data_IF_184680783672
#
_entry.id   IF_184680783672
#
_cell.length_a   1.000
_cell.length_b   1.000
_cell.length_c   1.000
_cell.angle_alpha   90.00
_cell.angle_beta   90.00
_cell.angle_gamma   90.00
#
_symmetry.space_group_name_H-M   'P 1'
#
loop_
_entity.id
_entity.type
_entity.pdbx_description
1 polymer ?
#
# COMPACT_ATOMS: atom_id res chain seq x y z
N UNK A 1 -12.57 42.30 27.03
CA UNK A 1 -11.29 42.05 26.37
C UNK A 1 -11.80 41.06 25.61
N UNK A 2 -12.46 42.03 24.14
CA UNK A 2 -12.15 41.43 23.14
C UNK A 2 -11.32 40.59 22.39
N UNK A 3 -11.43 39.10 22.42
CA UNK A 3 -10.52 38.17 21.52
C UNK A 3 -10.18 38.71 20.28
N UNK A 4 -9.11 39.30 19.93
CA UNK A 4 -8.96 39.97 18.36
C UNK A 4 -8.80 38.91 17.73
N UNK A 5 -9.21 38.56 16.74
CA UNK A 5 -8.78 37.53 15.64
C UNK A 5 -7.86 37.74 14.71
N UNK A 6 -6.86 36.98 14.91
CA UNK A 6 -5.87 37.18 14.12
C UNK A 6 -5.97 37.07 12.48
N UNK A 7 -5.31 37.58 11.53
CA UNK A 7 -5.44 37.03 10.43
C UNK A 7 -5.25 36.19 9.75
N UNK A 8 -4.85 34.65 10.47
CA UNK A 8 -4.69 33.39 10.39
C UNK A 8 -6.15 32.95 10.51
N UNK A 9 -6.40 32.75 11.53
CA UNK A 9 -7.83 32.75 12.25
C UNK A 9 -8.87 33.25 11.13
N UNK A 10 -9.02 34.30 10.91
CA UNK A 10 -10.05 34.92 10.04
C UNK A 10 -9.47 34.43 9.08
N UNK A 11 -8.41 33.54 7.64
CA UNK A 11 -8.18 32.77 6.80
C UNK A 11 -8.53 31.41 6.78
N UNK A 12 -8.98 30.84 8.17
CA UNK A 12 -9.20 29.53 8.55
C UNK A 12 -10.56 29.48 8.60
N UNK A 13 -11.49 30.85 8.86
CA UNK A 13 -12.41 30.87 9.16
C UNK A 13 -13.87 31.11 8.29
N UNK A 14 -12.95 31.53 6.84
CA UNK A 14 -13.69 31.26 5.82
C UNK A 14 -14.32 29.66 5.30
N UNK A 15 -15.22 29.05 6.14
CA UNK A 15 -15.75 27.93 5.26
C UNK A 15 -15.66 27.52 3.82
N UNK A 16 -14.42 27.05 3.68
CA UNK A 16 -14.91 26.74 1.94
C UNK A 16 -15.66 25.83 1.82
N UNK A 17 -16.56 25.95 1.10
CA UNK A 17 -17.52 25.38 0.31
C UNK A 17 -17.85 23.96 0.82
N UNK A 18 -18.40 22.86 0.85
CA UNK A 18 -18.48 21.80 0.82
C UNK A 18 -18.60 21.25 -0.36
N UNK A 19 -18.08 20.25 -0.83
CA UNK A 19 -17.70 20.08 -1.99
C UNK A 19 -19.20 19.09 -2.24
N UNK A 20 -19.56 18.91 -4.16
CA UNK A 20 -20.44 18.21 -4.22
C UNK A 20 -20.45 16.57 -3.86
N UNK A 21 -18.87 16.38 -3.83
CA UNK A 21 -18.89 14.68 -3.67
C UNK A 21 -19.44 14.18 -2.28
N UNK A 22 -18.68 15.31 -1.35
CA UNK A 22 -18.86 15.09 0.36
C UNK A 22 -20.31 15.46 0.47
N UNK A 23 -20.71 15.98 -0.11
CA UNK A 23 -22.89 15.90 0.05
C UNK A 23 -23.33 14.72 -0.83
N UNK A 24 -22.69 14.35 -1.38
CA UNK A 24 -23.27 12.80 -1.90
C UNK A 24 -22.80 11.79 -1.21
N UNK A 25 -21.29 11.74 -0.55
CA UNK A 25 -21.41 10.43 -0.13
C UNK A 25 -21.57 10.42 1.33
N UNK A 26 -22.20 11.37 1.84
CA UNK A 26 -22.70 11.69 3.57
C UNK A 26 -24.22 11.22 3.26
N UNK A 27 -24.59 11.39 2.21
CA UNK A 27 -25.98 11.51 1.73
C UNK A 27 -26.30 9.47 1.52
N UNK A 28 -25.38 8.95 0.85
CA UNK A 28 -25.30 7.38 0.49
C UNK A 28 -24.70 6.82 1.75
N UNK A 29 -24.21 7.35 2.64
CA UNK A 29 -24.01 6.61 3.68
C UNK A 29 -25.15 6.61 4.99
N UNK A 30 -26.61 7.33 4.65
CA UNK A 30 -27.67 7.24 5.76
C UNK A 30 -28.57 6.43 4.75
N UNK A 31 -28.64 6.72 3.36
CA UNK A 31 -29.51 5.74 2.62
C UNK A 31 -29.27 4.22 2.21
N UNK A 32 -28.00 4.09 1.82
CA UNK A 32 -27.19 2.76 1.74
C UNK A 32 -27.21 1.93 2.73
N UNK A 33 -27.30 1.11 3.36
CA UNK A 33 -26.91 -0.33 4.06
C UNK A 33 -25.89 -1.11 4.11
N UNK A 34 -24.64 -0.11 3.88
CA UNK A 34 -23.47 -0.37 3.73
C UNK A 34 -22.87 -1.97 3.97
N UNK A 35 -22.90 -1.79 5.32
CA UNK A 35 -22.30 -2.97 6.18
C UNK A 35 -22.70 -4.62 5.45
N UNK A 36 -24.37 -4.70 5.44
CA UNK A 36 -24.93 -5.92 4.63
C UNK A 36 -24.37 -5.61 3.37
N UNK A 37 -24.40 -4.49 2.32
CA UNK A 37 -24.12 -4.64 1.17
C UNK A 37 -22.53 -5.15 0.85
N UNK A 38 -22.25 -4.71 1.86
CA UNK A 38 -20.58 -5.49 1.94
C UNK A 38 -20.05 -6.82 2.34
N UNK A 39 -21.08 -7.51 3.30
CA UNK A 39 -21.18 -8.20 3.93
C UNK A 39 -21.61 -9.87 2.59
N UNK A 40 -22.40 -8.99 1.66
CA UNK A 40 -22.41 -9.53 0.54
C UNK A 40 -21.54 -9.64 -0.34
N UNK A 41 -20.78 -8.60 -0.61
CA UNK A 41 -20.31 -8.35 -1.78
C UNK A 41 -18.75 -8.85 -1.56
N UNK A 42 -18.01 -8.48 -0.55
CA UNK A 42 -16.97 -9.11 0.12
C UNK A 42 -16.13 -10.60 -0.62
N UNK A 43 -16.83 -11.65 -0.11
CA UNK A 43 -16.40 -12.85 -0.68
C UNK A 43 -16.68 -13.13 -2.45
N UNK A 44 -16.68 -11.91 -3.16
CA UNK A 44 -17.66 -12.27 -4.36
C UNK A 44 -16.25 -11.43 -5.31
N UNK A 45 -15.44 -10.57 -4.05
CA UNK A 45 -13.93 -10.28 -4.90
C UNK A 45 -13.22 -10.95 -5.57
N UNK A 46 -12.39 -10.54 -6.97
CA UNK A 46 -11.80 -11.56 -7.64
C UNK A 46 -10.49 -11.57 -7.44
N UNK A 47 -10.25 -10.69 -6.21
CA UNK A 47 -8.77 -11.18 -5.82
C UNK A 47 -7.95 -12.16 -5.62
N UNK A 48 -8.92 -12.96 -4.92
CA UNK A 48 -8.55 -14.82 -4.34
C UNK A 48 -8.50 -15.53 -5.92
N UNK A 49 -10.10 -15.49 -6.59
CA UNK A 49 -10.05 -16.03 -7.67
C UNK A 49 -9.00 -16.25 -8.44
N UNK A 50 -8.51 -14.89 -9.01
CA UNK A 50 -7.57 -14.18 -10.04
C UNK A 50 -5.95 -15.31 -8.99
N UNK A 51 -6.00 -14.76 -8.47
CA UNK A 51 -4.52 -15.25 -7.95
C UNK A 51 -4.27 -16.65 -7.97
N UNK A 52 -5.39 -17.45 -7.37
CA UNK A 52 -5.87 -18.84 -7.54
C UNK A 52 -5.35 -19.18 -8.61
N UNK A 53 -6.35 -18.72 -10.29
CA UNK A 53 -6.03 -18.79 -11.58
C UNK A 53 -4.49 -19.03 -11.79
N UNK A 54 -4.26 -18.05 -11.56
CA UNK A 54 -2.68 -17.75 -11.46
C UNK A 54 -1.85 -18.62 -11.03
N UNK A 55 -1.93 -18.71 -10.47
CA UNK A 55 -0.98 -19.83 -9.24
C UNK A 55 -1.48 -21.51 -10.13
N UNK A 56 -2.64 -21.91 -10.69
CA UNK A 56 -2.95 -22.70 -11.22
C UNK A 56 -2.50 -23.08 -12.42
N UNK A 57 -2.47 -21.93 -13.34
CA UNK A 57 -1.45 -21.92 -14.35
C UNK A 57 0.05 -21.25 -14.75
N UNK A 58 0.45 -21.86 -13.21
CA UNK A 58 1.94 -21.74 -13.18
C UNK A 58 2.50 -20.82 -13.17
N UNK A 59 1.88 -19.57 -13.32
CA UNK A 59 2.55 -17.86 -13.68
C UNK A 59 2.46 -17.30 -12.31
N UNK A 60 2.00 -17.45 -11.35
CA UNK A 60 2.45 -17.16 -9.77
C UNK A 60 3.12 -18.06 -9.20
N UNK A 61 4.47 -17.77 -9.12
CA UNK A 61 5.73 -18.97 -8.12
C UNK A 61 5.21 -17.87 -7.13
N UNK A 62 6.00 -19.39 -6.14
CA UNK A 62 5.75 -19.13 -4.77
C UNK A 62 7.07 -18.64 -3.48
N UNK A 63 7.79 -19.32 -3.96
CA UNK A 63 9.30 -19.45 -3.58
C UNK A 63 10.44 -17.88 -3.01
N UNK A 64 9.85 -16.75 -3.59
CA UNK A 64 10.23 -15.42 -3.78
C UNK A 64 9.13 -14.76 -3.58
N UNK A 65 8.74 -13.57 -2.27
CA UNK A 65 8.02 -12.50 -1.91
C UNK A 65 8.68 -11.46 -1.81
N UNK A 66 8.61 -10.42 -2.41
CA UNK A 66 8.76 -8.82 -2.45
C UNK A 66 7.75 -8.40 -1.53
N UNK A 67 8.00 -7.29 0.07
CA UNK A 67 6.88 -7.00 0.62
C UNK A 67 7.11 -5.63 0.47
N UNK A 68 6.29 -4.53 0.30
CA UNK A 68 6.03 -3.28 -0.21
C UNK A 68 4.93 -2.43 0.43
N UNK A 69 4.67 -1.38 0.47
CA UNK A 69 3.82 -0.44 0.85
C UNK A 69 3.40 0.63 0.33
N UNK A 70 2.14 1.25 -0.02
CA UNK A 70 2.05 2.71 -0.58
C UNK A 70 0.95 3.37 0.25
N UNK A 71 1.51 4.58 0.32
CA UNK A 71 0.13 5.49 0.79
C UNK A 71 -0.56 5.57 -0.26
N UNK A 72 -1.93 5.23 0.24
CA UNK A 72 -3.59 6.11 -0.85
C UNK A 72 -3.84 6.87 -0.02
N UNK A 73 -3.72 8.50 -0.65
CA UNK A 73 -4.69 9.63 0.25
C UNK A 73 -6.08 9.56 0.09
N UNK A 74 -6.53 10.05 1.40
CA UNK A 74 -8.30 10.37 1.27
C UNK A 74 -8.10 11.94 1.54
N UNK A 75 -9.26 12.40 1.47
CA UNK A 75 -9.92 13.31 1.79
C UNK A 75 -9.40 13.87 3.28
N UNK A 76 -8.94 14.79 3.14
CA UNK A 76 -8.72 15.74 4.99
C UNK A 76 -9.46 16.35 5.52
N UNK A 77 -11.01 16.79 4.15
CA UNK A 77 -11.72 17.90 4.55
C UNK A 77 -12.34 17.69 6.28
N UNK A 78 -12.52 18.30 6.78
CA UNK A 78 -13.75 18.09 7.67
C UNK A 78 -14.85 18.72 7.72
N UNK A 79 -14.85 19.53 6.51
CA UNK A 79 -16.45 19.96 5.89
C UNK A 79 -17.19 19.09 5.30
N UNK A 80 -17.82 18.96 6.37
CA UNK A 80 -18.94 17.50 6.14
C UNK A 80 -19.96 18.20 7.41
N UNK A 81 -21.55 17.74 7.47
CA UNK A 81 -22.10 17.79 8.49
C UNK A 81 -21.83 17.48 10.33
N UNK A 82 -21.07 16.88 10.14
CA UNK A 82 -20.29 16.71 11.50
C UNK A 82 -18.97 17.12 11.97
N UNK A 83 -18.80 17.60 10.88
CA UNK A 83 -17.17 18.55 10.92
C UNK A 83 -16.09 17.39 11.32
N UNK A 84 -16.15 16.50 10.92
CA UNK A 84 -14.89 15.36 11.06
C UNK A 84 -14.51 14.84 9.88
N UNK A 85 -13.18 14.63 10.06
CA UNK A 85 -12.57 13.50 8.80
C UNK A 85 -13.04 11.96 9.35
N UNK A 86 -12.80 11.61 7.98
CA UNK A 86 -12.85 10.07 7.63
C UNK A 86 -12.40 9.42 9.29
N UNK A 87 -13.18 8.89 10.57
CA UNK A 87 -12.50 8.53 11.37
C UNK A 87 -11.63 6.93 11.27
N UNK A 88 -11.75 6.04 10.35
CA UNK A 88 -10.96 5.38 9.74
C UNK A 88 -9.49 5.88 8.95
N UNK A 89 -9.45 6.64 9.00
CA UNK A 89 -8.34 7.74 8.47
C UNK A 89 -7.40 8.08 8.75
N UNK A 90 -5.83 7.86 8.67
CA UNK A 90 -5.27 8.60 9.73
C UNK A 90 -3.94 9.25 8.97
N UNK A 91 -2.96 10.36 9.91
CA UNK A 91 -1.96 11.11 9.29
C UNK A 91 -0.96 10.31 9.17
N UNK A 92 -0.09 10.31 8.45
CA UNK A 92 1.08 9.92 8.80
C UNK A 92 2.38 10.75 7.98
N UNK A 93 4.15 10.49 8.40
CA UNK A 93 4.86 11.66 7.60
C UNK A 93 5.67 10.52 6.49
N UNK A 94 6.27 10.80 5.40
CA UNK A 94 6.84 10.13 4.51
C UNK A 94 7.75 11.26 4.16
N UNK A 95 9.01 11.52 4.50
CA UNK A 95 10.11 11.96 4.74
C UNK A 95 9.53 13.52 5.03
N UNK A 96 9.64 14.56 4.75
CA UNK A 96 9.28 15.86 5.02
C UNK A 96 7.89 16.10 5.13
N UNK A 97 7.17 15.14 3.92
CA UNK A 97 5.55 15.39 3.87
C UNK A 97 4.60 14.68 4.44
N UNK A 98 3.60 15.26 5.08
CA UNK A 98 2.42 14.35 5.78
C UNK A 98 1.58 14.52 4.65
N UNK A 99 1.01 12.88 4.68
CA UNK A 99 -0.15 12.53 4.42
C UNK A 99 -1.53 11.90 5.29
N UNK A 100 -2.84 11.90 4.88
CA UNK A 100 -4.01 11.26 5.50
C UNK A 100 -4.32 10.30 4.45
N UNK A 101 -4.56 9.51 4.97
CA UNK A 101 -5.28 8.32 4.55
C UNK A 101 -5.01 7.13 5.12
N UNK A 102 -4.68 5.98 3.76
CA UNK A 102 -4.48 4.47 4.28
C UNK A 102 -3.31 4.19 3.14
N UNK A 103 -2.44 3.14 4.01
CA UNK A 103 -1.63 2.64 3.50
C UNK A 103 -2.29 0.70 2.72
N UNK A 104 -1.96 0.99 1.79
CA UNK A 104 -2.00 -0.80 0.94
C UNK A 104 -0.75 -1.38 1.22
N UNK A 105 -0.76 -2.63 1.84
CA UNK A 105 0.55 -3.78 1.80
C UNK A 105 0.14 -4.52 0.57
N UNK A 106 1.15 -5.05 0.08
CA UNK A 106 1.32 -5.67 -0.98
C UNK A 106 2.57 -7.37 -0.62
N UNK A 107 2.36 -8.17 -1.10
CA UNK A 107 3.11 -9.37 -1.50
C UNK A 107 2.81 -9.72 -2.65
N UNK A 108 4.36 -9.61 -3.27
CA UNK A 108 4.53 -9.76 -4.59
C UNK A 108 5.50 -10.78 -4.87
N UNK A 109 5.33 -11.80 -5.71
CA UNK A 109 6.00 -12.54 -6.63
C UNK A 109 7.41 -12.18 -7.18
N UNK A 110 8.66 -12.13 -6.59
CA UNK A 110 9.81 -11.91 -6.76
C UNK A 110 10.52 -11.73 -8.65
N UNK A 111 9.59 -13.14 -9.04
CA UNK A 111 9.78 -13.61 -10.41
C UNK A 111 9.16 -12.60 -11.49
N UNK A 112 8.12 -13.04 -11.04
CA UNK A 112 6.82 -12.45 -12.46
C UNK A 112 6.48 -10.77 -12.05
N UNK A 113 6.41 -10.38 -11.22
CA UNK A 113 5.75 -9.34 -10.72
C UNK A 113 4.27 -9.53 -10.28
N UNK A 114 3.55 -10.17 -9.92
CA UNK A 114 2.64 -10.82 -9.48
C UNK A 114 1.98 -10.45 -8.06
N UNK A 115 1.13 -10.01 -7.74
CA UNK A 115 0.20 -9.56 -6.40
C UNK A 115 -0.33 -10.95 -6.22
N UNK A 116 0.51 -11.13 -4.88
CA UNK A 116 -0.43 -12.61 -4.42
C UNK A 116 -1.05 -12.21 -3.21
N UNK A 117 -0.75 -11.29 -2.28
CA UNK A 117 -1.32 -11.08 -1.13
C UNK A 117 -1.64 -9.48 -0.96
N UNK A 118 -2.51 -9.13 -0.53
CA UNK A 118 -2.51 -7.39 0.11
C UNK A 118 -3.54 -7.44 1.12
N UNK A 119 -3.23 -6.38 1.86
CA UNK A 119 -4.00 -5.80 3.32
C UNK A 119 -3.93 -4.22 3.12
N UNK A 120 -4.86 -3.83 3.69
CA UNK A 120 -5.01 -2.87 3.55
C UNK A 120 -5.32 -2.14 5.15
N UNK A 121 -4.60 -0.88 5.36
CA UNK A 121 -4.60 -0.46 6.99
C UNK A 121 -4.75 1.18 6.67
N UNK A 122 -4.79 1.92 7.98
CA UNK A 122 -4.44 3.49 8.45
C UNK A 122 -3.15 3.55 7.98
N UNK A 123 -3.25 4.85 7.31
CA UNK A 123 -1.91 5.13 7.16
C UNK A 123 -1.05 5.50 8.35
N UNK A 124 -1.05 5.03 9.42
CA UNK A 124 -0.13 5.37 10.53
C UNK A 124 -0.01 4.18 11.15
N UNK A 125 0.10 3.12 10.75
CA UNK A 125 0.05 1.25 11.29
C UNK A 125 1.51 1.77 10.53
N UNK A 126 2.19 0.30 11.10
CA UNK A 126 3.65 0.46 10.82
C UNK A 126 3.59 -0.67 10.53
N UNK A 127 4.61 -0.80 8.97
CA UNK A 127 4.37 -1.72 7.88
C UNK A 127 4.66 -2.64 8.43
N UNK A 128 5.69 -3.31 9.27
CA UNK A 128 6.27 -4.85 10.13
C UNK A 128 5.12 -5.30 10.66
N UNK A 129 3.73 -4.70 11.24
CA UNK A 129 2.86 -5.34 11.88
C UNK A 129 1.74 -6.27 10.63
N UNK A 130 2.07 -5.53 9.55
CA UNK A 130 1.24 -6.36 8.12
C UNK A 130 2.33 -7.70 7.31
N UNK A 131 3.03 -7.59 8.02
CA UNK A 131 4.31 -8.40 7.17
C UNK A 131 4.07 -9.83 7.26
N UNK A 132 2.97 -10.59 8.46
CA UNK A 132 2.59 -12.15 8.36
C UNK A 132 2.02 -11.93 7.49
N UNK A 133 0.66 -11.37 7.04
CA UNK A 133 -0.51 -11.43 6.16
C UNK A 133 -0.01 -11.61 4.86
N UNK A 134 1.61 -11.00 4.44
CA UNK A 134 1.51 -10.13 3.15
C UNK A 134 2.45 -11.79 2.90
N UNK A 135 2.82 -12.84 3.38
CA UNK A 135 3.69 -13.85 3.14
C UNK A 135 2.47 -15.07 3.10
N UNK A 136 2.90 -16.00 2.40
CA UNK A 136 2.15 -17.09 2.41
C UNK A 136 2.27 -18.70 2.42
N UNK A 137 3.89 -18.69 3.46
CA UNK A 137 4.53 -19.68 4.04
C UNK A 137 4.97 -20.22 3.42
N UNK A 138 5.20 -20.51 2.04
CA UNK A 138 6.09 -20.92 0.86
C UNK A 138 7.00 -20.54 0.25
N UNK A 139 7.93 -19.18 0.93
CA UNK A 139 8.92 -18.42 0.54
C UNK A 139 10.04 -18.92 1.35
N UNK A 140 11.21 -19.05 0.38
CA UNK A 140 12.70 -19.44 0.58
C UNK A 140 13.19 -17.75 0.61
N UNK A 141 12.69 -16.57 0.40
CA UNK A 141 13.49 -15.66 -0.23
C UNK A 141 12.54 -14.10 0.32
N UNK A 142 12.73 -13.62 0.94
CA UNK A 142 12.18 -12.58 1.59
C UNK A 142 12.40 -11.59 1.14
N UNK A 143 12.12 -9.85 0.28
CA UNK A 143 13.02 -8.58 -0.13
C UNK A 143 11.57 -7.62 0.27
N UNK A 144 12.39 -6.56 1.54
CA UNK A 144 11.48 -5.74 1.70
C UNK A 144 12.54 -4.29 2.17
N UNK A 145 11.73 -3.04 2.49
CA UNK A 145 12.06 -2.03 2.56
C UNK A 145 12.79 -1.86 3.88
N UNK A 146 13.25 -0.68 4.49
CA UNK A 146 13.92 -0.56 5.27
C UNK A 146 13.01 -0.35 6.63
N UNK A 147 11.39 0.09 6.63
CA UNK A 147 10.56 -0.06 7.31
C UNK A 147 9.71 -1.58 7.90
N UNK A 148 10.64 -2.19 7.54
CA UNK A 148 10.83 -4.09 7.47
C UNK A 148 11.53 -4.67 8.61
N UNK A 149 12.30 -3.40 8.73
CA UNK A 149 13.72 -4.00 10.13
C UNK A 149 13.09 -4.14 11.00
N UNK A 150 13.75 -5.57 11.57
CA UNK A 150 13.00 -6.31 12.67
C UNK A 150 12.40 -7.22 12.46
N UNK A 151 12.10 -7.45 10.79
CA UNK A 151 10.84 -8.77 10.74
C UNK A 151 11.70 -9.80 11.59
N UNK A 152 12.65 -10.43 11.20
CA UNK A 152 13.38 -11.17 11.70
C UNK A 152 13.39 -11.78 13.09
N UNK A 153 13.22 -10.52 13.83
CA UNK A 153 12.77 -10.70 15.50
C UNK A 153 11.21 -11.32 16.08
N UNK A 154 10.40 -10.35 14.82
CA UNK A 154 9.17 -10.71 15.56
C UNK A 154 8.71 -12.52 15.76
N UNK A 155 7.82 -12.91 16.76
CA UNK A 155 7.90 -14.45 17.40
C UNK A 155 6.40 -14.18 15.70
N UNK A 156 5.41 -13.62 15.52
CA UNK A 156 5.14 -13.89 14.57
C UNK A 156 5.71 -14.58 13.17
N UNK A 157 6.69 -14.34 12.88
CA UNK A 157 7.29 -13.99 11.51
C UNK A 157 9.06 -15.08 11.69
N UNK A 158 8.61 -15.62 13.00
CA UNK A 158 9.70 -16.74 13.19
C UNK A 158 9.24 -18.44 12.79
N UNK A 159 7.97 -18.80 12.35
CA UNK A 159 7.78 -20.12 11.79
C UNK A 159 8.41 -20.19 9.98
N UNK A 160 7.83 -18.74 9.32
CA UNK A 160 8.52 -18.63 8.19
C UNK A 160 10.68 -18.77 7.94
N UNK A 161 10.76 -20.04 7.19
CA UNK A 161 12.24 -20.39 7.25
C UNK A 161 12.73 -19.71 6.53
N UNK A 162 12.12 -18.92 5.88
CA UNK A 162 12.79 -17.54 4.70
C UNK A 162 13.66 -16.64 5.13
N UNK A 163 14.80 -16.28 3.93
CA UNK A 163 16.05 -15.57 3.92
C UNK A 163 15.30 -14.31 3.89
N UNK A 164 15.05 -13.38 4.97
CA UNK A 164 14.59 -12.05 4.49
C UNK A 164 16.55 -11.23 3.90
N UNK A 165 15.76 -10.48 2.67
CA UNK A 165 17.17 -9.20 2.28
C UNK A 165 15.85 -8.23 2.27
N UNK A 166 16.45 -7.26 3.48
CA UNK A 166 15.83 -5.98 4.34
C UNK A 166 16.92 -5.06 3.57
N UNK A 167 16.22 -3.98 2.83
CA UNK A 167 16.88 -3.13 2.21
C UNK A 167 17.58 -1.88 3.19
N UNK A 168 18.92 -1.67 2.98
CA UNK A 168 20.09 -0.65 4.32
C UNK A 168 19.00 0.31 3.85
N UNK A 169 19.22 0.84 5.19
CA UNK A 169 19.00 2.88 5.38
C UNK A 169 19.47 3.89 4.36
N UNK A 170 18.79 4.63 3.73
CA UNK A 170 19.93 5.53 2.88
C UNK A 170 20.88 6.64 3.30
N UNK A 171 20.84 6.51 5.01
CA UNK A 171 21.50 7.33 5.79
C UNK A 171 23.18 6.58 5.64
N UNK A 172 22.84 5.11 6.10
CA UNK A 172 23.92 3.84 6.15
C UNK A 172 24.57 4.06 4.40
N UNK A 173 23.69 3.54 3.73
CA UNK A 173 24.35 3.55 2.33
C UNK A 173 25.20 5.09 1.77
N UNK A 174 24.71 6.22 2.49
CA UNK A 174 25.52 7.21 2.00
C UNK A 174 26.79 7.01 2.16
N UNK A 175 27.20 6.44 3.98
CA UNK A 175 27.84 6.66 4.49
C UNK A 175 28.90 5.16 3.42
N UNK A 176 28.73 4.10 4.01
CA UNK A 176 29.37 3.00 2.61
C UNK A 176 29.96 3.87 1.82
N UNK A 177 29.25 4.42 0.42
CA UNK A 177 29.62 5.52 -0.63
C UNK A 177 30.83 6.14 -0.09
N UNK A 178 31.11 6.62 0.57
CA UNK A 178 31.77 7.35 0.91
C UNK A 178 33.06 7.11 0.89
N UNK A 179 33.54 5.38 1.49
CA UNK A 179 34.68 4.49 0.61
C UNK A 179 34.32 3.23 0.13
N UNK A 180 34.14 3.67 -1.42
CA UNK A 180 33.31 2.62 -2.03
C UNK A 180 34.48 1.78 -2.33
N UNK A 181 35.72 1.68 -2.54
CA UNK A 181 36.57 0.40 -2.74
C UNK A 181 36.80 -0.27 -1.89
N UNK A 182 36.89 -0.15 -0.75
CA UNK A 182 36.55 -0.97 0.72
C UNK A 182 35.15 -1.71 1.09
N UNK A 183 34.20 -0.66 0.72
CA UNK A 183 32.56 -0.95 0.73
C UNK A 183 32.09 -1.74 -0.66
N UNK A 184 32.92 -2.31 -2.05
CA UNK A 184 32.62 -2.94 -2.86
C UNK A 184 31.26 -3.62 -2.88
N UNK A 185 31.72 -4.91 -2.39
CA UNK A 185 30.78 -5.97 -2.23
C UNK A 185 29.03 -5.40 -1.81
N UNK A 186 29.52 -5.08 -0.78
CA UNK A 186 28.09 -4.37 0.12
C UNK A 186 27.20 -3.48 -0.55
N UNK A 187 27.87 -2.51 -1.46
CA UNK A 187 27.30 -1.44 -2.52
C UNK A 187 26.92 -2.25 -3.52
N UNK A 188 27.23 -3.36 -3.85
CA UNK A 188 26.56 -4.38 -4.81
C UNK A 188 25.52 -5.47 -4.47
N UNK A 189 25.62 -5.32 -3.15
CA UNK A 189 24.34 -6.41 -2.80
C UNK A 189 23.06 -5.65 -2.58
N UNK A 190 23.51 -4.15 -2.27
CA UNK A 190 22.37 -3.66 -1.76
C UNK A 190 21.52 -2.69 -3.30
N UNK A 191 22.71 -2.69 -4.47
CA UNK A 191 22.11 -2.65 -5.74
C UNK A 191 21.23 -3.83 -6.41
N UNK A 192 22.01 -4.38 -6.00
CA UNK A 192 21.27 -5.73 -6.51
C UNK A 192 19.58 -6.50 -5.70
N UNK A 193 19.71 -6.02 -4.12
CA UNK A 193 18.19 -5.87 -3.40
C UNK A 193 17.23 -5.22 -4.68
N UNK A 194 18.09 -3.72 -4.39
CA UNK A 194 17.11 -2.71 -5.04
C UNK A 194 16.76 -3.22 -6.30
N UNK A 195 17.29 -3.74 -7.08
CA UNK A 195 17.07 -4.18 -8.84
C UNK A 195 15.73 -4.83 -8.57
N UNK A 196 15.76 -5.98 -7.90
CA UNK A 196 15.10 -7.33 -7.33
C UNK A 196 13.84 -6.49 -6.84
N UNK A 197 13.88 -5.54 -5.91
CA UNK A 197 12.52 -4.91 -5.26
C UNK A 197 12.03 -4.16 -6.16
N UNK A 198 12.22 -3.11 -7.23
CA UNK A 198 11.80 -2.48 -8.20
C UNK A 198 10.85 -3.22 -8.81
N UNK A 199 10.61 -4.66 -8.92
CA UNK A 199 9.63 -5.46 -9.49
C UNK A 199 7.83 -4.49 -8.54
N UNK A 200 8.28 -4.88 -7.18
CA UNK A 200 7.28 -4.31 -6.47
C UNK A 200 6.51 -3.10 -7.08
N UNK A 201 7.60 -1.91 -7.57
CA UNK A 201 6.76 -0.86 -7.60
C UNK A 201 5.40 -0.96 -9.26
N UNK A 202 5.72 -2.36 -10.13
CA UNK A 202 4.84 -2.12 -11.51
C UNK A 202 3.34 -2.12 -10.65
N UNK A 203 3.11 -3.11 -9.74
CA UNK A 203 1.56 -3.13 -9.14
C UNK A 203 1.22 -1.46 -8.84
N UNK A 204 2.30 -1.19 -8.40
CA UNK A 204 1.96 0.86 -7.50
C UNK A 204 1.40 1.32 -9.10
N UNK A 205 2.42 1.34 -9.94
CA UNK A 205 2.19 2.28 -11.05
C UNK A 205 0.98 1.74 -11.29
N UNK A 206 1.30 1.00 -12.28
CA UNK A 206 -0.33 0.14 -12.76
C UNK A 206 -1.98 0.42 -12.31
N UNK A 207 -1.47 0.99 -11.11
CA UNK A 207 -2.83 1.26 -10.11
C UNK A 207 -2.68 2.89 -10.47
N UNK A 208 -1.78 3.50 -10.15
CA UNK A 208 -1.49 4.86 -9.79
C UNK A 208 -1.44 5.70 -11.31
N UNK A 209 -0.87 5.10 -12.42
CA UNK A 209 -0.74 5.83 -13.53
C UNK A 209 -1.67 5.41 -15.02
N UNK A 210 -1.81 4.06 -14.61
CA UNK A 210 -2.88 3.37 -15.72
C UNK A 210 -3.90 3.61 -15.30
N UNK A 211 -4.36 2.68 -14.19
CA UNK A 211 -5.93 3.13 -13.32
C UNK A 211 -6.38 4.28 -13.21
N UNK A 212 -5.41 5.03 -12.75
CA UNK A 212 -5.51 6.87 -12.28
C UNK A 212 -5.95 6.47 -11.14
N UNK A 213 -5.64 5.81 -10.31
CA UNK A 213 -5.95 5.59 -8.61
C UNK A 213 -5.36 6.37 -7.45
N UNK A 214 -5.38 7.74 -7.33
CA UNK A 214 -4.42 8.38 -6.50
C UNK A 214 -4.74 8.77 -5.21
N UNK A 215 -6.29 8.48 -5.32
CA UNK A 215 -6.73 9.04 -4.12
C UNK A 215 -7.99 8.33 -3.54
N UNK A 216 -8.50 7.47 -1.87
CA UNK A 216 -9.18 7.16 -1.95
C UNK A 216 -10.41 7.90 -2.04
N UNK A 217 -11.69 7.36 -2.56
CA UNK A 217 -13.03 7.44 -2.91
C UNK A 217 -13.82 7.47 -2.00
N UNK A 218 -14.03 6.17 -1.26
CA UNK A 218 -15.03 6.16 -0.38
C UNK A 218 -14.79 6.33 0.92
N UNK A 219 -15.26 6.83 1.95
CA UNK A 219 -15.14 6.56 3.54
C UNK A 219 -15.26 5.47 4.17
N UNK A 220 -13.93 4.53 5.16
CA UNK A 220 -14.25 3.77 5.57
C UNK A 220 -12.85 2.85 4.89
N UNK A 221 -12.14 1.82 5.59
CA UNK A 221 -11.24 1.23 5.15
C UNK A 221 -11.55 -0.62 4.46
N UNK A 222 -12.91 -0.70 4.84
CA UNK A 222 -13.75 -1.31 4.20
C UNK A 222 -13.91 -1.83 2.73
N UNK A 223 -14.53 -0.35 2.44
CA UNK A 223 -15.50 0.42 0.97
C UNK A 223 -13.77 0.18 0.18
N UNK A 224 -13.21 1.07 1.22
CA UNK A 224 -11.62 1.31 0.45
C UNK A 224 -11.13 -0.32 -0.01
N UNK A 225 -10.58 -1.15 0.78
CA UNK A 225 -10.18 -2.31 0.50
C UNK A 225 -11.04 -3.21 -0.61
N UNK A 226 -12.17 -3.26 -0.70
CA UNK A 226 -12.40 -4.18 -1.40
C UNK A 226 -12.54 -3.21 -2.96
N UNK A 227 -12.51 -1.76 -3.11
CA UNK A 227 -12.24 -1.48 -4.52
C UNK A 227 -10.77 -1.91 -4.64
N UNK A 228 -9.31 -1.74 -3.63
CA UNK A 228 -8.20 -2.48 -3.63
C UNK A 228 -8.31 -3.74 -4.64
N UNK A 229 -9.06 -4.86 -3.56
CA UNK A 229 -9.13 -5.80 -3.98
C UNK A 229 -9.49 -6.45 -5.69
N UNK A 230 -10.12 -5.63 -6.66
CA UNK A 230 -10.35 -5.19 -7.48
C UNK A 230 -10.01 -4.72 -8.32
N UNK A 231 -8.50 -3.99 -8.07
CA UNK A 231 -7.51 -2.90 -8.36
C UNK A 231 -6.24 -3.66 -8.59
N UNK A 232 -6.03 -4.95 -7.93
CA UNK A 232 -5.10 -5.39 -8.02
C UNK A 232 -5.03 -6.63 -8.57
N UNK A 233 -6.80 -7.02 -8.70
CA UNK A 233 -6.91 -8.66 -9.25
C UNK A 233 -6.86 -7.92 -10.71
N UNK A 234 -7.15 -6.92 -11.86
CA UNK A 234 -6.81 -6.24 -12.60
C UNK A 234 -5.52 -5.81 -13.05
N UNK A 235 -4.52 -5.72 -12.26
CA UNK A 235 -3.45 -5.29 -12.02
C UNK A 235 -2.87 -6.79 -12.21
N UNK A 236 -2.99 -7.76 -11.91
CA UNK A 236 -2.10 -9.06 -12.15
C UNK A 236 -2.87 -9.26 -13.70
N UNK A 237 -3.84 -9.71 -14.20
CA UNK A 237 -4.24 -9.23 -15.34
C UNK A 237 -3.54 -9.04 -16.11
N UNK A 238 -3.15 -7.11 -16.06
CA UNK A 238 -2.56 -6.39 -17.16
C UNK A 238 -0.86 -6.98 -16.95
N UNK A 239 -0.86 -7.23 -15.72
CA UNK A 239 0.69 -8.04 -15.90
C UNK A 239 0.93 -8.81 -16.22
N UNK A 240 0.12 -10.11 -16.54
CA UNK A 240 0.49 -11.06 -17.28
C UNK A 240 0.01 -10.77 -18.81
N UNK A 241 -0.58 -10.15 -19.32
CA UNK A 241 -0.25 -9.36 -20.80
C UNK A 241 0.81 -8.67 -21.13
N UNK A 242 1.44 -7.89 -20.47
CA UNK A 242 2.49 -7.36 -20.48
C UNK A 242 3.54 -8.46 -20.52
N UNK A 243 3.71 -9.44 -19.57
CA UNK A 243 4.46 -10.71 -19.93
C UNK A 243 4.42 -11.39 -21.48
N UNK A 244 2.75 -11.94 -21.74
CA UNK A 244 3.12 -12.58 -22.92
C UNK A 244 3.48 -11.66 -24.30
N UNK A 245 3.07 -10.01 -23.80
CA UNK A 245 3.77 -9.66 -25.41
C UNK A 245 5.51 -9.33 -24.94
N UNK A 246 5.70 -9.17 -24.15
CA UNK A 246 7.32 -9.53 -24.18
C UNK A 246 8.35 -10.51 -24.20
N UNK A 247 7.21 -11.98 -25.10
CA UNK A 247 7.75 -13.14 -24.82
C UNK A 247 7.65 -13.56 -26.75
N UNK A 248 6.36 -12.63 -27.06
CA UNK A 248 6.32 -12.30 -28.72
C UNK A 248 7.12 -11.41 -29.33
#
# INVERSE_FOLDING_TARGET
>A
MDQQLTFADSEFSNKRRQTRKEKFLGRMDKLIPWARLEDVIVPHYPFEEVSQWLSEAGVLLKEGSLIDATIIEAPSSTKNTEGERDPEMHQTKKGNQWHFGMKAHIGVDARTGITHSFTTTSANEHDLNQADQLLHGEEVFIFADAGYRGAKKRDELKHHQADWYIAEQPGRLKALKQRPRINKVRIQTEYLKASIRAKVEHPFRIIKCQFGFVKARYRGLKKNDGKLAMLFALTNVVRVDQMLRAQG
#
